data_IF_329293126272
#
_entry.id   IF_329293126272
#
_cell.length_a   1.000
_cell.length_b   1.000
_cell.length_c   1.000
_cell.angle_alpha   90.00
_cell.angle_beta   90.00
_cell.angle_gamma   90.00
#
_symmetry.space_group_name_H-M   'P 1'
#
loop_
_entity.id
_entity.type
_entity.pdbx_description
1 polymer ?
#
# COMPACT_ATOMS: atom_id res chain seq x y z
N UNK A 1 8.94 12.45 -7.83
CA UNK A 1 8.13 12.24 -8.14
C UNK A 1 8.06 10.79 -7.64
N UNK A 2 6.05 10.63 -7.55
CA UNK A 2 5.65 9.72 -7.01
C UNK A 2 4.71 8.82 -8.74
N UNK A 3 4.57 7.81 -8.39
CA UNK A 3 4.30 6.60 -9.58
C UNK A 3 2.25 6.24 -8.88
N UNK A 4 1.97 6.56 -7.54
CA UNK A 4 0.48 6.51 -6.59
C UNK A 4 -0.35 7.35 -7.14
N UNK A 5 -1.58 7.03 -7.60
CA UNK A 5 -2.14 8.13 -8.02
C UNK A 5 -3.17 8.06 -7.06
N UNK A 6 -3.99 9.41 -7.07
CA UNK A 6 -5.01 9.34 -6.35
C UNK A 6 -5.08 10.12 -5.28
N UNK A 7 -4.29 10.11 -4.48
CA UNK A 7 -3.73 10.31 -2.67
C UNK A 7 -2.67 11.55 -2.85
N UNK A 8 -2.61 12.10 -1.90
CA UNK A 8 -1.62 13.36 -1.92
C UNK A 8 -1.94 14.80 -2.45
N UNK A 9 -1.48 15.48 -1.82
CA UNK A 9 -1.74 16.97 -2.78
C UNK A 9 -0.88 18.47 -2.12
N UNK A 10 -0.26 19.25 -2.31
CA UNK A 10 0.72 20.28 -2.05
C UNK A 10 -0.32 21.26 -1.86
N UNK A 11 -1.09 21.52 -1.15
CA UNK A 11 -2.27 22.34 -0.75
C UNK A 11 -3.15 21.36 0.35
N UNK A 12 -3.94 21.69 1.45
CA UNK A 12 -4.81 20.86 2.37
C UNK A 12 -6.29 21.75 1.35
N UNK A 13 -7.15 20.74 0.71
CA UNK A 13 -8.30 20.76 0.19
C UNK A 13 -9.42 21.72 1.16
N UNK A 14 -9.99 22.37 0.84
CA UNK A 14 -11.48 22.97 1.46
C UNK A 14 -12.11 21.92 2.35
N UNK A 15 -12.25 21.04 1.74
CA UNK A 15 -13.42 19.28 2.38
C UNK A 15 -12.76 18.83 3.53
N UNK A 16 -11.45 19.12 3.41
CA UNK A 16 -10.43 17.99 4.41
C UNK A 16 -10.55 18.63 5.90
N UNK A 17 -11.38 18.25 7.08
CA UNK A 17 -11.38 18.17 7.92
C UNK A 17 -10.38 17.41 8.59
N UNK A 18 -9.11 17.85 8.93
CA UNK A 18 -8.06 17.46 9.79
C UNK A 18 -8.46 17.59 11.39
N UNK A 19 -9.33 17.68 11.70
CA UNK A 19 -9.30 17.79 13.69
C UNK A 19 -10.19 16.69 13.93
N UNK A 20 -10.69 15.88 12.56
CA UNK A 20 -11.30 14.22 13.31
C UNK A 20 -10.59 13.28 12.31
N UNK A 21 -8.79 13.51 12.00
CA UNK A 21 -7.89 12.76 12.29
C UNK A 21 -7.02 12.55 13.04
N UNK A 22 -7.00 11.54 14.17
CA UNK A 22 -6.27 11.20 14.86
C UNK A 22 -4.63 10.90 14.92
N UNK A 23 -4.34 10.17 13.69
CA UNK A 23 -2.92 10.27 13.23
C UNK A 23 -3.27 9.84 11.72
N UNK A 24 -1.89 9.87 10.96
CA UNK A 24 -1.05 10.15 9.80
C UNK A 24 -0.04 9.46 9.81
N UNK A 25 -0.32 8.24 8.69
CA UNK A 25 0.91 7.56 8.16
C UNK A 25 1.64 7.79 7.22
N UNK A 26 3.03 8.17 6.92
CA UNK A 26 3.32 8.78 5.55
C UNK A 26 3.49 7.15 5.16
N UNK A 27 3.21 7.08 3.38
CA UNK A 27 3.70 5.91 2.81
C UNK A 27 4.65 6.08 1.15
N UNK A 28 5.44 5.49 0.66
CA UNK A 28 5.80 5.28 0.14
C UNK A 28 5.62 4.31 -1.29
N UNK A 29 5.84 4.39 -2.42
CA UNK A 29 5.57 4.17 -3.90
C UNK A 29 5.95 2.24 -3.70
N UNK A 30 7.16 1.81 -3.06
CA UNK A 30 7.57 0.59 -3.01
C UNK A 30 6.74 -0.07 -1.95
N UNK A 31 5.90 0.32 -0.86
CA UNK A 31 5.47 0.12 0.05
C UNK A 31 3.91 -0.28 -0.56
N UNK A 32 3.43 0.75 -1.54
CA UNK A 32 2.37 0.92 -1.82
C UNK A 32 2.20 -0.72 -2.46
N UNK A 33 3.16 -0.52 -3.65
CA UNK A 33 2.87 -1.43 -4.98
C UNK A 33 3.19 -2.63 -4.24
N UNK A 34 4.05 -3.18 -3.24
CA UNK A 34 4.26 -4.26 -3.08
C UNK A 34 3.19 -4.81 -2.09
N UNK A 35 2.61 -4.18 -1.29
CA UNK A 35 1.41 -4.30 -0.18
C UNK A 35 0.55 -4.81 -1.36
N UNK A 36 -0.17 -3.64 -1.97
CA UNK A 36 -1.22 -3.94 -3.14
C UNK A 36 -0.92 -5.22 -4.06
N UNK A 37 -0.34 -5.17 -4.45
CA UNK A 37 0.50 -6.98 -5.03
C UNK A 37 0.26 -7.73 -4.22
N UNK A 38 0.73 -8.26 -2.79
CA UNK A 38 0.26 -8.58 -2.00
C UNK A 38 -1.44 -9.35 -1.86
N UNK A 39 -2.19 -8.23 -1.33
CA UNK A 39 -3.57 -8.36 -1.54
C UNK A 39 -3.89 -9.35 -2.68
N UNK A 40 -3.70 -8.50 -3.77
CA UNK A 40 -4.08 -9.13 -4.80
C UNK A 40 -3.64 -10.97 -4.91
N UNK A 41 -2.52 -10.90 -4.73
CA UNK A 41 -1.92 -12.55 -4.56
C UNK A 41 -2.18 -13.64 -3.36
N UNK A 42 -2.76 -12.93 -2.71
CA UNK A 42 -3.38 -13.31 -1.24
C UNK A 42 -4.76 -13.85 -0.83
N UNK A 43 -5.36 -12.23 -0.98
CA UNK A 43 -6.93 -12.17 -0.98
C UNK A 43 -7.02 -12.24 -2.00
N UNK A 44 -6.88 -12.26 -3.00
CA UNK A 44 -7.49 -12.07 -4.44
C UNK A 44 -8.63 -10.68 -4.83
N UNK A 45 -8.10 -10.13 -4.36
CA UNK A 45 -8.89 -8.72 -4.31
C UNK A 45 -7.85 -7.73 -5.27
N UNK A 46 -8.67 -7.47 -6.58
CA UNK A 46 -7.74 -6.55 -7.69
C UNK A 46 -7.95 -5.24 -7.20
N UNK A 47 -6.97 -4.43 -6.30
CA UNK A 47 -7.11 -3.12 -5.85
C UNK A 47 -6.09 -2.57 -7.07
N UNK A 48 -6.26 -1.50 -6.35
CA UNK A 48 -5.28 -0.43 -7.39
C UNK A 48 -4.11 -0.05 -6.60
N UNK A 49 -3.23 1.09 -6.68
CA UNK A 49 -1.92 1.30 -6.36
C UNK A 49 -2.56 1.87 -4.63
N UNK A 50 -3.52 3.12 -4.56
CA UNK A 50 -3.49 3.87 -3.65
C UNK A 50 -4.20 2.85 -2.29
N UNK A 51 -5.17 1.97 -2.46
CA UNK A 51 -5.47 1.02 -1.77
C UNK A 51 -4.09 0.15 -1.29
N UNK A 52 -2.93 -0.22 -1.88
CA UNK A 52 -2.05 -0.44 -1.31
C UNK A 52 -1.05 0.40 -0.14
N UNK A 53 -1.32 1.60 -0.62
CA UNK A 53 -0.59 2.34 0.21
C UNK A 53 -1.60 2.55 1.57
N UNK A 54 -2.81 2.41 1.89
CA UNK A 54 -3.51 2.23 2.46
C UNK A 54 -3.91 1.31 3.32
N UNK A 55 -3.43 -0.03 3.27
CA UNK A 55 -3.10 -1.02 3.57
C UNK A 55 -1.83 -1.72 4.00
N UNK A 56 -0.46 -0.73 3.46
CA UNK A 56 0.89 -0.63 4.01
C UNK A 56 0.35 0.34 5.42
N UNK A 57 -0.16 1.33 5.46
CA UNK A 57 -0.05 2.68 6.53
C UNK A 57 -1.32 2.15 7.64
N UNK A 58 -2.17 0.67 7.16
CA UNK A 58 -2.61 0.18 8.73
C UNK A 58 -1.95 -0.89 8.97
N UNK A 59 -1.19 -1.57 8.20
CA UNK A 59 -0.17 -2.82 8.74
C UNK A 59 0.71 -2.36 9.59
N UNK A 60 1.42 -0.82 9.43
CA UNK A 60 2.53 -0.14 10.17
C UNK A 60 1.66 0.43 11.60
N UNK A 61 0.56 0.87 11.36
CA UNK A 61 -0.21 1.49 12.48
C UNK A 61 -0.52 0.41 13.57
N UNK A 62 -1.28 -0.58 12.99
CA UNK A 62 -1.63 -1.55 13.56
C UNK A 62 -0.14 -2.33 14.80
N UNK A 63 1.02 -2.48 14.04
CA UNK A 63 2.07 -3.18 14.56
C UNK A 63 2.55 -1.63 15.77
N UNK A 64 2.79 -0.67 15.21
CA UNK A 64 3.54 0.19 16.25
C UNK A 64 2.20 0.25 17.63
N UNK A 65 1.22 0.81 18.02
CA UNK A 65 0.07 0.78 18.58
C UNK A 65 -0.22 -0.65 19.08
N UNK A 66 0.36 -1.68 18.83
CA UNK A 66 0.18 -3.37 19.26
C UNK A 66 -0.99 -3.47 19.65
N UNK A 67 -1.90 -3.00 18.29
CA UNK A 67 -3.54 -3.63 18.28
C UNK A 67 -3.81 -5.08 18.40
N UNK A 68 -4.64 -5.35 19.38
CA UNK A 68 -4.83 -6.57 19.66
C UNK A 68 -5.87 -7.60 19.27
N UNK A 69 -5.60 -9.16 18.83
CA UNK A 69 -6.59 -9.32 18.86
C UNK A 69 -7.78 -9.54 18.86
N UNK A 70 -8.45 -8.58 19.46
CA UNK A 70 -9.65 -8.24 20.29
C UNK A 70 -10.54 -7.22 19.37
N UNK A 71 -9.40 -6.42 18.89
CA UNK A 71 -9.69 -5.23 18.01
C UNK A 71 -10.50 -5.84 16.55
N UNK A 72 -11.10 -4.65 16.00
CA UNK A 72 -11.17 -4.69 14.83
C UNK A 72 -10.83 -3.31 13.77
N UNK A 73 -10.04 -3.51 12.98
CA UNK A 73 -9.82 -2.15 11.83
C UNK A 73 -10.53 -2.56 10.75
N UNK A 74 -11.13 -1.26 10.24
CA UNK A 74 -11.63 -1.23 8.49
C UNK A 74 -10.60 -0.61 8.04
N UNK A 75 -10.60 -1.36 6.44
CA UNK A 75 -9.43 -0.35 6.07
C UNK A 75 -9.95 0.43 3.89
N UNK A 76 -10.16 0.98 3.80
CA UNK A 76 -10.98 1.39 2.58
C UNK A 76 -9.98 1.36 1.26
N UNK A 77 -10.33 0.57 0.06
CA UNK A 77 -9.88 0.54 -0.75
C UNK A 77 -10.44 1.27 -2.01
N UNK A 78 -10.27 2.09 -2.57
CA UNK A 78 -10.71 3.33 -3.23
C UNK A 78 -10.98 2.56 -4.70
N UNK A 79 -10.14 2.39 -5.25
CA UNK A 79 -10.48 1.34 -6.63
C UNK A 79 -9.83 -0.01 -6.98
N UNK A 80 -9.99 -0.09 -7.91
CA UNK A 80 -9.44 -1.80 -8.81
C UNK A 80 -8.26 -1.48 -9.83
N UNK A 81 -7.92 -2.40 -9.80
CA UNK A 81 -6.58 -2.73 -10.68
C UNK A 81 -7.21 -2.34 -11.97
N UNK A 82 -7.64 -2.54 -12.66
CA UNK A 82 -8.59 -2.21 -14.54
C UNK A 82 -7.50 -0.64 -14.12
N UNK A 83 -7.13 0.25 -13.42
CA UNK A 83 -6.78 1.61 -14.14
C UNK A 83 -5.06 1.20 -14.42
N UNK A 84 -4.65 0.37 -13.59
CA UNK A 84 -3.06 0.07 -13.40
C UNK A 84 -2.63 -1.43 -14.22
N UNK A 85 -3.48 -1.70 -15.31
CA UNK A 85 -3.01 -3.03 -15.44
C UNK A 85 -1.81 -3.16 -16.31
N UNK A 86 -1.20 -1.73 -17.00
CA UNK A 86 0.11 -1.62 -17.63
C UNK A 86 1.16 -0.77 -16.91
N UNK A 87 0.57 -0.48 -15.37
CA UNK A 87 1.64 0.30 -14.57
C UNK A 87 1.89 -0.55 -13.37
N UNK A 88 1.76 -0.80 -12.38
CA UNK A 88 2.52 -1.94 -10.91
C UNK A 88 1.86 -3.10 -11.36
N UNK A 89 1.02 -3.58 -12.13
CA UNK A 89 0.34 -5.06 -12.43
C UNK A 89 1.37 -5.47 -13.20
N UNK A 90 1.91 -4.43 -14.06
CA UNK A 90 3.11 -5.08 -15.23
C UNK A 90 4.49 -5.46 -14.54
N UNK A 91 5.15 -6.55 -14.38
CA UNK A 91 6.34 -6.32 -14.19
C UNK A 91 7.48 -5.79 -15.09
N UNK A 92 7.36 -5.51 -16.11
CA UNK A 92 8.21 -5.26 -17.25
C UNK A 92 8.08 -3.35 -17.00
N UNK A 93 6.70 -2.84 -16.31
CA UNK A 93 6.74 -1.24 -16.13
C UNK A 93 7.22 -1.13 -14.47
N UNK A 94 7.55 -2.26 -13.48
CA UNK A 94 8.16 -2.24 -12.39
C UNK A 94 9.38 -1.81 -12.27
N UNK A 95 9.97 -2.57 -13.45
CA UNK A 95 11.67 -2.88 -13.96
C UNK A 95 11.83 -1.39 -14.10
N UNK A 96 11.03 -1.04 -15.29
CA UNK A 96 11.32 0.22 -15.84
C UNK A 96 11.53 1.52 -15.41
N UNK A 97 10.44 1.32 -14.53
CA UNK A 97 10.54 2.55 -13.26
C UNK A 97 11.39 2.42 -11.89
N UNK A 98 12.21 1.35 -12.09
CA UNK A 98 13.28 1.10 -10.57
C UNK A 98 12.80 0.30 -9.79
N UNK A 99 11.92 -0.18 -9.84
CA UNK A 99 11.40 -0.77 -8.60
C UNK A 99 12.12 -2.57 -8.43
N UNK A 100 12.49 -2.58 -7.61
CA UNK A 100 13.29 -4.04 -7.57
C UNK A 100 12.40 -5.19 -7.34
N UNK A 101 12.36 -6.05 -8.35
CA UNK A 101 11.35 -6.91 -8.62
C UNK A 101 11.70 -8.32 -8.03
N UNK A 102 13.15 -7.80 -7.67
CA UNK A 102 13.68 -9.12 -7.11
C UNK A 102 12.88 -9.35 -5.37
N UNK A 103 13.14 -8.13 -4.87
CA UNK A 103 12.53 -8.12 -3.60
C UNK A 103 10.70 -8.33 -3.81
N UNK A 104 10.34 -7.84 -4.10
CA UNK A 104 8.67 -7.89 -4.83
C UNK A 104 8.40 -9.39 -5.10
N UNK A 105 9.23 -9.79 -5.96
CA UNK A 105 9.24 -11.60 -5.89
C UNK A 105 9.05 -12.66 -4.57
N UNK A 106 10.12 -12.00 -4.04
CA UNK A 106 10.34 -12.29 -2.89
C UNK A 106 9.17 -12.60 -1.62
N UNK A 107 8.44 -11.15 -1.77
CA UNK A 107 7.90 -10.19 -0.73
C UNK A 107 6.21 -11.21 -1.12
N UNK A 108 5.54 -11.79 -2.77
CA UNK A 108 4.88 -11.96 -2.69
C UNK A 108 4.54 -14.04 -2.49
N UNK A 109 5.95 -14.82 -2.31
CA UNK A 109 6.18 -15.86 -2.23
C UNK A 109 6.58 -16.43 -0.61
N UNK A 110 7.28 -15.76 0.30
CA UNK A 110 7.79 -16.36 1.35
C UNK A 110 6.73 -15.52 2.71
N UNK A 111 6.02 -16.09 3.39
CA UNK A 111 5.69 -16.05 4.55
C UNK A 111 6.59 -14.93 5.48
N UNK A 112 6.32 -14.19 6.29
CA UNK A 112 6.68 -12.83 6.89
C UNK A 112 7.91 -11.98 5.99
N UNK A 113 7.98 -11.99 4.91
CA UNK A 113 8.74 -11.28 4.51
C UNK A 113 8.41 -9.80 4.33
N UNK A 114 6.92 -9.48 4.62
CA UNK A 114 6.46 -8.40 4.96
C UNK A 114 7.46 -7.34 5.86
N UNK A 115 7.17 -8.49 6.93
CA UNK A 115 8.37 -8.22 8.51
C UNK A 115 9.68 -7.46 8.02
N UNK A 116 10.32 -8.41 7.12
CA UNK A 116 11.43 -8.38 6.82
C UNK A 116 11.92 -7.06 5.63
N UNK A 117 10.58 -6.77 4.90
CA UNK A 117 11.16 -5.50 3.65
C UNK A 117 10.95 -3.88 4.70
N UNK A 118 10.25 -4.01 5.12
CA UNK A 118 10.01 -2.75 6.12
C UNK A 118 10.88 -2.41 7.06
N UNK A 119 11.95 -3.74 7.43
CA UNK A 119 13.10 -3.46 8.39
C UNK A 119 12.37 -3.38 9.94
N UNK A 120 11.59 -4.58 10.30
CA UNK A 120 10.63 -5.19 11.07
C UNK A 120 11.06 -6.56 11.72
#
# INVERSE_FOLDING_TARGET
AYHVEGIGYDFVPTVLDQDVVDYWVKTDDDESFAMGRNVVRHEGLLIGGSCGATMAGAYKFIREHNIGKDKRVAVLFADSSRNYMSKFMDDDWMAANGFNMQEFGKATKEKGFFARLFGL
#
